data_IF_536639266315
#
_entry.id   IF_536639266315
#
_cell.length_a   1.000
_cell.length_b   1.000
_cell.length_c   1.000
_cell.angle_alpha   90.00
_cell.angle_beta   90.00
_cell.angle_gamma   90.00
#
_symmetry.space_group_name_H-M   'P 1'
#
loop_
_entity.id
_entity.type
_entity.pdbx_description
1 polymer ?
#
# COMPACT_ATOMS: atom_id res chain seq x y z
N UNK A 1 8.57 -16.39 -13.75
CA UNK A 1 8.83 -15.64 -12.25
C UNK A 1 9.00 -16.75 -11.47
N UNK A 2 10.96 -16.46 -10.88
CA UNK A 2 12.13 -17.13 -10.22
C UNK A 2 11.92 -16.31 -9.19
N UNK A 3 11.69 -17.62 -8.24
CA UNK A 3 11.40 -16.86 -6.84
C UNK A 3 12.03 -18.57 -5.69
N UNK A 4 12.57 -18.76 -4.93
CA UNK A 4 12.85 -19.45 -3.64
C UNK A 4 11.72 -19.93 -3.20
N UNK A 5 10.97 -21.13 -3.04
CA UNK A 5 10.07 -21.46 -2.10
C UNK A 5 10.29 -21.29 -0.63
N UNK A 6 8.81 -20.71 -0.28
CA UNK A 6 8.99 -20.56 1.35
C UNK A 6 9.06 -19.08 1.96
N UNK A 7 9.78 -18.49 0.72
CA UNK A 7 9.94 -16.82 1.36
C UNK A 7 8.95 -16.01 0.67
N UNK A 8 8.62 -14.63 0.92
CA UNK A 8 7.68 -13.89 0.72
C UNK A 8 7.11 -13.86 -0.40
N UNK A 9 7.42 -13.82 -1.22
CA UNK A 9 7.35 -14.26 -2.84
C UNK A 9 7.25 -15.83 -3.33
N UNK A 10 6.91 -16.64 -2.48
CA UNK A 10 6.27 -18.08 -2.40
C UNK A 10 5.59 -18.36 -4.27
N UNK A 11 5.99 -19.34 -4.38
CA UNK A 11 5.27 -19.29 -6.48
C UNK A 11 3.91 -20.43 -5.56
N UNK A 12 3.66 -20.80 -5.03
CA UNK A 12 2.53 -21.72 -4.08
C UNK A 12 1.28 -20.86 -3.82
N UNK A 13 1.88 -19.82 -3.06
CA UNK A 13 0.95 -18.69 -2.50
C UNK A 13 0.57 -17.79 -3.69
N UNK A 14 1.60 -17.38 -4.78
CA UNK A 14 1.32 -16.69 -5.96
C UNK A 14 0.13 -17.13 -6.74
N UNK A 15 0.34 -18.81 -7.09
CA UNK A 15 -0.95 -19.05 -7.72
C UNK A 15 -2.05 -19.56 -7.20
N UNK A 16 -2.03 -19.50 -5.74
CA UNK A 16 -3.31 -19.87 -5.16
C UNK A 16 -4.15 -18.09 -4.88
N UNK A 17 -3.57 -17.35 -4.52
CA UNK A 17 -3.70 -15.70 -4.77
C UNK A 17 -4.40 -15.52 -6.55
N UNK A 18 -3.78 -15.96 -7.61
CA UNK A 18 -3.94 -15.30 -9.01
C UNK A 18 -5.21 -16.49 -9.31
N UNK A 19 -5.65 -17.76 -8.98
CA UNK A 19 -6.69 -18.32 -9.19
C UNK A 19 -7.96 -18.37 -8.24
N UNK A 20 -7.62 -17.43 -7.47
CA UNK A 20 -8.81 -17.00 -6.80
C UNK A 20 -9.35 -15.52 -7.40
N UNK A 21 -8.37 -14.72 -7.75
CA UNK A 21 -8.71 -13.25 -8.24
C UNK A 21 -9.41 -13.81 -9.60
N UNK A 22 -8.81 -14.88 -10.32
CA UNK A 22 -9.55 -15.03 -11.66
C UNK A 22 -10.85 -15.91 -11.70
N UNK A 23 -10.80 -16.68 -10.41
CA UNK A 23 -12.44 -17.14 -10.42
C UNK A 23 -13.50 -15.91 -9.75
N UNK A 24 -12.72 -14.50 -10.01
CA UNK A 24 -13.80 -13.01 -9.58
C UNK A 24 -14.06 -12.85 -11.08
N UNK A 25 -13.34 -13.46 -12.22
CA UNK A 25 -13.32 -12.93 -13.56
C UNK A 25 -12.06 -11.83 -13.59
N UNK A 26 -11.44 -11.50 -12.70
CA UNK A 26 -10.40 -10.60 -12.48
C UNK A 26 -8.98 -11.26 -13.35
N UNK A 27 -8.24 -9.99 -14.01
CA UNK A 27 -6.79 -10.46 -14.56
C UNK A 27 -5.49 -10.38 -14.26
N UNK A 28 -5.24 -11.69 -13.03
CA UNK A 28 -4.66 -12.34 -12.38
C UNK A 28 -3.98 -13.10 -13.81
N UNK A 29 -2.38 -13.05 -13.80
CA UNK A 29 -1.93 -13.93 -15.17
C UNK A 29 -2.38 -15.49 -15.11
N UNK A 30 -2.73 -16.01 -15.87
CA UNK A 30 -2.26 -17.77 -16.02
C UNK A 30 -1.44 -18.45 -15.99
N UNK A 31 -1.15 -19.25 -15.28
CA UNK A 31 0.16 -20.14 -15.15
C UNK A 31 0.16 -21.56 -15.99
N UNK A 32 0.97 -21.03 -17.02
CA UNK A 32 0.56 -22.36 -18.26
C UNK A 32 2.03 -23.69 -17.67
N UNK A 33 2.95 -23.53 -16.91
CA UNK A 33 3.68 -24.10 -16.28
C UNK A 33 4.31 -23.85 -14.88
N UNK A 34 4.36 -25.36 -14.26
CA UNK A 34 5.14 -24.96 -12.66
C UNK A 34 5.94 -25.94 -12.23
N UNK A 35 7.14 -25.34 -11.93
CA UNK A 35 8.07 -26.20 -11.26
C UNK A 35 8.17 -25.49 -9.61
N UNK A 36 7.28 -26.22 -8.24
CA UNK A 36 7.55 -25.58 -7.41
C UNK A 36 8.26 -25.92 -6.32
N UNK A 37 9.14 -26.96 -6.90
CA UNK A 37 10.32 -27.47 -5.87
C UNK A 37 11.61 -26.62 -6.34
N UNK A 38 11.80 -26.06 -7.54
CA UNK A 38 12.74 -25.13 -7.99
C UNK A 38 12.35 -23.69 -7.73
N UNK A 39 11.17 -23.24 -7.87
CA UNK A 39 10.93 -21.74 -7.75
C UNK A 39 9.80 -21.07 -8.52
N UNK A 40 9.93 -22.26 -9.80
CA UNK A 40 9.72 -21.49 -11.53
C UNK A 40 7.94 -21.63 -11.41
N UNK A 41 7.65 -20.18 -12.35
CA UNK A 41 6.42 -20.60 -12.67
C UNK A 41 6.70 -19.71 -14.17
N UNK A 42 5.77 -20.43 -14.89
CA UNK A 42 5.95 -19.89 -16.40
C UNK A 42 4.57 -19.35 -16.71
N UNK A 43 4.12 -17.77 -16.80
CA UNK A 43 3.11 -17.43 -16.88
C UNK A 43 2.74 -16.74 -18.10
N UNK A 44 1.27 -15.82 -18.25
CA UNK A 44 0.51 -15.55 -19.10
C UNK A 44 1.22 -13.97 -18.90
N UNK A 45 2.13 -13.33 -19.92
CA UNK A 45 2.38 -11.87 -20.47
C UNK A 45 0.97 -11.20 -20.71
N UNK A 46 1.27 -10.36 -19.59
CA UNK A 46 -0.38 -9.17 -19.58
C UNK A 46 0.28 -8.07 -20.64
N UNK A 47 1.39 -8.24 -20.80
CA UNK A 47 2.07 -6.66 -21.61
C UNK A 47 2.87 -5.97 -20.66
N UNK A 48 2.72 -4.42 -21.50
CA UNK A 48 3.52 -3.82 -20.87
C UNK A 48 3.12 -2.29 -20.24
N UNK A 49 1.83 -2.47 -20.44
CA UNK A 49 1.04 -0.85 -20.26
C UNK A 49 0.52 -0.46 -19.05
N UNK A 50 1.75 -0.49 -18.50
CA UNK A 50 1.67 -0.02 -16.95
C UNK A 50 0.74 1.08 -17.03
N UNK A 51 -0.26 1.22 -15.49
CA UNK A 51 -0.91 2.14 -15.54
C UNK A 51 0.19 3.55 -15.25
N UNK A 52 0.63 3.86 -14.38
CA UNK A 52 1.78 4.83 -14.28
C UNK A 52 2.62 5.48 -15.92
N UNK A 53 2.90 4.74 -16.26
CA UNK A 53 3.55 5.23 -17.89
C UNK A 53 2.38 5.69 -18.35
N UNK A 54 0.79 4.81 -18.35
CA UNK A 54 0.33 5.49 -19.26
C UNK A 54 -0.32 6.41 -19.13
N UNK A 55 -0.12 6.85 -17.67
CA UNK A 55 -1.06 7.97 -17.02
C UNK A 55 0.04 9.21 -17.28
N UNK A 56 1.32 8.78 -17.10
CA UNK A 56 2.09 9.72 -17.47
C UNK A 56 2.32 10.40 -18.98
N UNK A 57 1.90 9.13 -19.72
CA UNK A 57 2.15 9.72 -21.28
C UNK A 57 0.38 10.61 -21.60
N UNK A 58 -0.47 9.83 -20.95
CA UNK A 58 -1.43 10.55 -21.32
C UNK A 58 -2.58 10.82 -20.30
N UNK A 59 -2.18 12.13 -19.23
CA UNK A 59 -2.66 12.67 -18.58
C UNK A 59 -4.31 12.60 -17.94
N UNK A 60 -4.92 12.32 -19.33
CA UNK A 60 -6.72 12.10 -19.43
C UNK A 60 -7.20 10.98 -19.21
N UNK A 61 -6.12 10.02 -19.52
CA UNK A 61 -6.56 8.72 -18.87
C UNK A 61 -6.43 8.68 -17.35
N UNK A 62 -5.99 9.16 -16.48
CA UNK A 62 -6.40 9.12 -14.99
C UNK A 62 -7.37 8.58 -14.33
N UNK A 63 -8.11 9.55 -14.31
CA UNK A 63 -9.66 9.05 -13.83
C UNK A 63 -10.28 8.01 -14.10
N UNK A 64 -10.43 7.83 -15.81
CA UNK A 64 -10.69 6.16 -16.17
C UNK A 64 -9.89 5.20 -16.29
N UNK A 65 -8.79 5.05 -15.59
CA UNK A 65 -8.11 4.11 -15.41
C UNK A 65 -8.61 3.76 -13.75
N UNK A 66 -8.30 4.64 -12.83
CA UNK A 66 -8.43 4.85 -11.37
C UNK A 66 -9.96 4.22 -11.09
N UNK A 67 -10.98 4.45 -12.22
CA UNK A 67 -12.13 4.30 -11.70
C UNK A 67 -12.23 2.49 -11.60
N UNK A 68 -11.83 2.42 -13.04
CA UNK A 68 -11.49 0.55 -13.45
C UNK A 68 -10.71 0.12 -12.30
N UNK A 69 -9.96 0.89 -11.59
CA UNK A 69 -9.04 -0.14 -10.57
C UNK A 69 -9.80 -0.08 -9.37
N UNK A 70 -10.17 1.09 -9.02
CA UNK A 70 -11.26 0.88 -7.40
C UNK A 70 -12.49 -0.26 -7.54
N UNK A 71 -13.08 -0.15 -8.40
CA UNK A 71 -14.02 -1.06 -9.21
C UNK A 71 -13.99 -2.46 -8.91
N UNK A 72 -12.38 -2.98 -9.33
CA UNK A 72 -11.36 -4.16 -8.84
C UNK A 72 -11.39 -4.59 -7.51
N UNK A 73 -11.48 -3.19 -6.69
CA UNK A 73 -11.39 -3.36 -4.91
C UNK A 73 -12.70 -3.83 -4.37
N UNK A 74 -13.82 -2.94 -5.40
CA UNK A 74 -15.22 -3.22 -4.37
C UNK A 74 -15.22 -5.10 -5.24
N UNK A 75 -15.08 -5.32 -6.22
CA UNK A 75 -15.33 -6.72 -6.26
C UNK A 75 -14.36 -7.66 -5.97
N UNK A 76 -13.55 -7.45 -5.41
CA UNK A 76 -12.43 -8.04 -4.79
C UNK A 76 -12.92 -8.37 -3.03
N UNK A 77 -13.58 -7.23 -2.83
CA UNK A 77 -14.73 -6.57 -1.31
C UNK A 77 -15.79 -7.32 -0.98
N UNK A 78 -16.41 -7.88 -2.22
CA UNK A 78 -17.89 -7.74 -2.30
C UNK A 78 -17.55 -9.83 -2.00
N UNK A 79 -16.82 -10.37 -2.21
CA UNK A 79 -16.71 -11.77 -2.55
C UNK A 79 -15.73 -12.55 -1.04
N UNK A 80 -16.27 -13.58 -0.60
CA UNK A 80 -15.33 -14.20 0.28
C UNK A 80 -13.29 -14.18 0.23
N UNK A 81 -12.90 -13.72 1.04
CA UNK A 81 -11.31 -14.08 1.00
C UNK A 81 -10.83 -15.57 0.73
N UNK A 82 -9.64 -15.55 -0.13
CA UNK A 82 -9.49 -17.00 -0.65
C UNK A 82 -8.92 -16.95 1.21
N UNK A 83 -9.04 -18.64 0.74
CA UNK A 83 -8.69 -18.75 2.44
C UNK A 83 -6.91 -18.99 2.77
N UNK A 84 -6.93 -19.51 3.81
CA UNK A 84 -5.76 -19.00 4.71
C UNK A 84 -5.08 -17.61 4.38
N UNK A 85 -5.56 -16.96 4.15
CA UNK A 85 -4.46 -15.61 4.44
C UNK A 85 -4.29 -14.69 5.96
N UNK A 86 -3.08 -14.12 6.41
CA UNK A 86 -2.64 -13.85 7.07
C UNK A 86 -3.82 -12.71 7.23
N UNK A 87 -4.18 -12.90 8.98
CA UNK A 87 -4.68 -12.09 9.78
C UNK A 87 -4.44 -11.24 10.69
N UNK A 88 -3.68 -10.25 10.56
CA UNK A 88 -3.11 -9.24 11.87
C UNK A 88 -4.25 -8.02 12.05
N UNK A 89 -3.47 -8.57 13.81
CA UNK A 89 -4.09 -7.72 14.62
C UNK A 89 -4.10 -5.90 14.68
N UNK A 90 -4.63 -4.99 15.06
CA UNK A 90 -4.14 -3.50 15.27
C UNK A 90 -3.00 -3.50 15.60
N UNK A 91 -2.30 -3.95 16.31
CA UNK A 91 -1.17 -4.15 17.42
C UNK A 91 -0.11 -4.48 16.52
N UNK A 92 -0.37 -5.37 15.68
CA UNK A 92 1.00 -6.05 14.77
C UNK A 92 0.78 -4.78 13.60
N UNK A 93 -0.19 -4.72 13.20
CA UNK A 93 0.31 -3.08 12.31
C UNK A 93 0.72 -2.01 12.80
N UNK A 94 -0.23 -1.54 14.31
CA UNK A 94 0.92 -0.16 14.26
C UNK A 94 2.07 -0.80 15.11
N UNK A 95 2.73 -2.25 15.24
CA UNK A 95 4.18 -2.50 15.65
C UNK A 95 4.99 -2.23 13.97
N UNK A 96 4.57 -2.49 12.71
CA UNK A 96 5.07 -2.32 11.67
C UNK A 96 5.06 -1.00 11.29
N UNK A 97 4.25 0.04 11.61
CA UNK A 97 4.98 1.13 11.37
C UNK A 97 5.39 1.66 12.67
N UNK A 98 6.35 1.15 13.46
CA UNK A 98 7.14 1.38 14.36
C UNK A 98 8.45 1.82 13.22
N UNK A 99 8.66 1.36 12.33
CA UNK A 99 9.91 1.78 11.04
C UNK A 99 9.77 3.03 11.39
N UNK A 100 8.75 3.90 11.16
CA UNK A 100 8.99 5.22 11.24
C UNK A 100 10.01 5.08 12.08
N UNK A 101 10.02 4.81 13.58
CA UNK A 101 10.90 5.32 14.41
C UNK A 101 12.21 4.95 14.69
N UNK A 102 12.38 3.05 13.97
CA UNK A 102 14.10 2.55 14.20
C UNK A 102 14.34 2.95 12.79
N UNK A 103 13.73 3.71 11.70
CA UNK A 103 14.38 4.00 10.39
C UNK A 103 14.79 5.23 10.43
N UNK A 104 13.79 5.98 9.39
CA UNK A 104 13.24 7.15 9.26
C UNK A 104 13.84 8.33 10.59
N UNK A 105 13.19 8.33 11.74
CA UNK A 105 13.51 9.15 13.00
C UNK A 105 15.10 9.05 13.01
N UNK A 106 15.50 7.70 13.30
CA UNK A 106 16.81 7.74 13.79
C UNK A 106 17.48 7.78 12.67
N UNK A 107 17.37 7.76 11.53
CA UNK A 107 18.13 8.43 10.36
C UNK A 107 18.48 10.06 9.86
N UNK A 108 17.85 10.98 10.86
CA UNK A 108 17.89 11.95 11.23
C UNK A 108 18.64 12.19 12.36
N UNK A 109 17.91 11.68 13.70
CA UNK A 109 18.32 12.00 14.88
C UNK A 109 19.69 11.48 15.01
N UNK A 110 19.82 9.89 14.84
CA UNK A 110 20.78 9.47 15.41
C UNK A 110 20.70 8.45 17.26
N UNK A 111 19.59 9.01 17.53
CA UNK A 111 19.12 8.26 18.57
C UNK A 111 18.03 7.43 18.40
N UNK A 112 17.33 6.37 19.11
CA UNK A 112 16.29 5.29 19.55
C UNK A 112 15.71 5.41 20.92
N UNK A 113 14.43 5.75 20.75
CA UNK A 113 13.47 5.66 21.75
C UNK A 113 12.67 4.32 21.75
N UNK A 114 12.27 4.53 23.15
CA UNK A 114 11.44 3.67 23.04
C UNK A 114 10.05 3.89 22.25
N UNK A 115 9.02 3.25 22.00
CA UNK A 115 7.87 2.78 20.91
C UNK A 115 6.86 3.17 21.64
N UNK A 116 6.71 2.55 22.68
CA UNK A 116 5.32 2.07 23.28
C UNK A 116 4.06 2.64 23.23
N UNK A 117 4.19 4.14 23.53
CA UNK A 117 2.99 4.94 23.82
C UNK A 117 2.82 5.38 21.84
N UNK A 118 3.80 5.07 21.02
CA UNK A 118 3.27 5.44 19.69
C UNK A 118 2.37 4.41 19.36
N UNK A 119 3.19 3.05 19.44
CA UNK A 119 2.44 1.89 18.84
C UNK A 119 0.80 2.05 19.78
N UNK A 120 0.85 1.95 21.01
CA UNK A 120 -0.38 1.90 21.67
C UNK A 120 -1.48 3.18 21.08
N UNK A 121 -0.92 4.62 21.14
CA UNK A 121 -1.43 5.22 20.15
C UNK A 121 -2.13 4.96 18.74
N UNK A 122 -1.54 4.53 18.21
CA UNK A 122 -1.76 4.18 16.58
C UNK A 122 -2.26 2.74 16.89
N UNK A 123 -2.42 1.39 17.62
CA UNK A 123 -3.38 -0.02 17.79
C UNK A 123 -5.09 0.99 18.36
N UNK A 124 -5.03 1.94 18.91
CA UNK A 124 -6.12 2.44 19.69
C UNK A 124 -6.76 3.41 18.72
N UNK A 125 -6.01 4.27 17.56
CA UNK A 125 -6.55 4.76 16.34
C UNK A 125 -7.18 3.54 15.44
N UNK A 126 -6.78 2.18 14.99
CA UNK A 126 -6.65 1.74 14.13
C UNK A 126 -7.81 0.42 14.80
N UNK A 127 -7.72 0.24 15.80
CA UNK A 127 -9.17 -0.22 16.52
C UNK A 127 -10.30 0.38 16.96
N UNK A 128 -9.95 1.79 16.68
CA UNK A 128 -11.69 2.56 16.69
C UNK A 128 -12.19 2.78 15.77
N UNK A 129 -10.89 3.02 14.22
CA UNK A 129 -11.64 3.47 13.37
C UNK A 129 -11.82 2.84 12.05
N UNK A 130 -10.54 1.77 12.02
CA UNK A 130 -10.11 0.64 10.91
C UNK A 130 -9.69 -0.82 12.04
N UNK A 131 -10.77 -1.63 12.37
CA UNK A 131 -10.60 -2.82 13.12
C UNK A 131 -11.90 -3.37 12.78
N UNK A 132 -12.78 -3.27 11.66
CA UNK A 132 -13.94 -3.49 11.18
C UNK A 132 -14.39 -4.85 10.41
N UNK A 133 -15.05 -5.34 9.34
CA UNK A 133 -15.17 -6.44 8.54
C UNK A 133 -14.19 -6.70 8.10
N UNK A 134 -13.36 -7.69 7.80
CA UNK A 134 -11.84 -8.53 7.86
C UNK A 134 -12.48 -8.39 6.11
N UNK A 135 -11.31 -8.10 5.10
CA UNK A 135 -11.70 -8.35 3.45
C UNK A 135 -10.17 -8.48 3.18
N UNK A 136 -10.26 -9.26 1.91
CA UNK A 136 -9.02 -9.64 1.53
C UNK A 136 -8.38 -8.23 0.53
N UNK A 137 -7.28 -7.92 1.09
CA UNK A 137 -6.10 -6.84 0.15
C UNK A 137 -5.27 -7.19 -0.07
N UNK A 138 -4.96 -6.60 -1.39
CA UNK A 138 -3.09 -7.30 -1.86
C UNK A 138 -2.43 -6.22 -1.60
N UNK A 139 -2.43 -5.33 -0.49
CA UNK A 139 -0.92 -5.11 -0.52
C UNK A 139 -0.51 -3.68 -0.63
N UNK A 140 0.12 -4.47 -1.79
CA UNK A 140 1.02 -3.55 -3.11
C UNK A 140 -0.12 -2.90 -4.47
N UNK A 141 -1.27 -2.72 -3.99
CA UNK A 141 -2.39 -2.71 -5.19
C UNK A 141 -1.99 -0.40 -5.26
N UNK A 142 -1.02 -0.09 -6.82
CA UNK A 142 -0.93 0.85 -6.91
C UNK A 142 -0.22 0.88 -8.60
N UNK A 143 -0.32 2.25 -9.20
CA UNK A 143 0.07 2.36 -10.40
C UNK A 143 0.83 1.40 -11.54
N UNK A 144 2.16 1.20 -10.30
CA UNK A 144 3.20 0.65 -10.86
C UNK A 144 2.82 -0.96 -10.89
N UNK A 145 1.87 -1.44 -10.60
CA UNK A 145 1.58 -3.04 -10.35
C UNK A 145 0.19 -3.18 -10.77
N UNK A 146 -0.57 -2.40 -11.67
CA UNK A 146 -1.50 -2.31 -12.64
C UNK A 146 -0.87 -1.72 -13.80
N UNK A 147 -1.82 -3.17 -14.69
CA UNK A 147 -1.58 -3.12 -15.97
C UNK A 147 -3.00 -2.69 -16.85
N UNK A 148 -3.16 -1.75 -17.87
CA UNK A 148 -4.18 -1.24 -18.82
C UNK A 148 -4.30 -2.75 -20.12
N UNK A 149 -5.32 -3.53 -19.68
CA UNK A 149 -5.59 -4.69 -21.14
C UNK A 149 -6.92 -3.77 -21.95
N UNK A 150 -5.97 -3.22 -23.06
CA UNK A 150 -7.33 -2.59 -23.27
C UNK A 150 -8.31 -3.89 -24.28
N UNK A 151 -7.63 -4.96 -24.59
CA UNK A 151 -8.65 -5.85 -25.65
C UNK A 151 -9.87 -6.48 -24.07
N UNK A 152 -9.54 -6.48 -22.67
CA UNK A 152 -10.61 -6.94 -22.47
C UNK A 152 -11.39 -6.04 -21.66
N UNK A 153 -12.58 -6.63 -21.35
CA UNK A 153 -13.76 -6.20 -20.85
C UNK A 153 -14.19 -5.82 -19.58
N UNK A 154 -14.35 -4.39 -18.94
CA UNK A 154 -15.29 -4.28 -17.61
C UNK A 154 -14.26 -4.69 -16.83
N UNK A 155 -14.11 -4.99 -15.43
CA UNK A 155 -12.99 -4.83 -14.55
C UNK A 155 -11.64 -5.63 -14.80
N UNK A 156 -12.00 -6.77 -16.26
CA UNK A 156 -11.00 -7.45 -16.31
C UNK A 156 -10.01 -6.86 -16.99
N UNK A 157 -10.18 -5.57 -17.95
CA UNK A 157 -9.19 -4.85 -18.41
C UNK A 157 -7.99 -4.22 -17.65
N UNK A 158 -8.14 -4.62 -16.26
CA UNK A 158 -7.17 -3.82 -15.01
C UNK A 158 -6.28 -5.59 -14.74
N UNK A 159 -4.80 -5.41 -15.27
CA UNK A 159 -4.24 -6.62 -14.63
C UNK A 159 -3.83 -6.34 -13.62
N UNK A 160 -3.65 -7.01 -12.76
CA UNK A 160 -3.00 -7.35 -11.84
C UNK A 160 -1.54 -8.52 -11.52
N UNK A 161 -0.31 -7.16 -10.86
CA UNK A 161 0.43 -7.60 -10.23
C UNK A 161 1.11 -8.19 -9.50
N UNK A 162 2.04 -8.35 -8.26
CA UNK A 162 2.32 -8.27 -6.62
C UNK A 162 1.47 -8.58 -6.14
N UNK A 163 0.51 -9.50 -6.09
CA UNK A 163 -0.63 -9.95 -5.30
C UNK A 163 -0.09 -10.89 -4.30
N UNK A 164 0.68 -11.60 -4.11
CA UNK A 164 1.16 -12.52 -3.37
C UNK A 164 1.22 -12.30 -2.39
N UNK A 165 1.21 -11.23 -1.78
CA UNK A 165 0.98 -10.50 -0.19
C UNK A 165 -0.27 -10.25 0.07
N UNK A 166 -1.17 -10.90 -0.34
CA UNK A 166 -2.39 -10.38 -0.06
C UNK A 166 -2.65 -10.95 1.65
N UNK A 167 -3.77 -10.07 2.49
CA UNK A 167 -4.04 -10.48 3.78
C UNK A 167 -5.72 -10.15 4.06
N UNK A 168 -5.84 -10.66 4.96
CA UNK A 168 -7.21 -10.18 5.66
C UNK A 168 -6.53 -8.56 6.08
N UNK A 169 -7.61 -8.20 6.13
CA UNK A 169 -7.42 -6.39 6.31
C UNK A 169 -8.85 -5.86 6.53
N UNK A 170 -9.00 -4.57 6.60
CA UNK A 170 -9.95 -3.86 6.63
C UNK A 170 -10.37 -2.98 5.24
N UNK A 171 -11.73 -2.97 4.80
CA UNK A 171 -11.97 -2.04 3.53
C UNK A 171 -11.23 -0.71 3.51
N UNK A 172 -10.96 -0.35 2.17
CA UNK A 172 -10.44 0.92 2.39
C UNK A 172 -8.77 0.72 1.86
N UNK A 173 -7.94 0.12 2.77
CA UNK A 173 -6.64 -0.18 2.65
C UNK A 173 -5.59 -0.01 1.48
N UNK A 174 -6.33 -1.16 0.08
CA UNK A 174 -5.79 -1.20 -0.89
C UNK A 174 -6.20 0.21 -1.85
N UNK A 175 -7.20 0.82 -1.39
CA UNK A 175 -8.20 2.24 -1.69
C UNK A 175 -6.58 3.39 -1.45
N UNK A 176 -6.19 3.72 0.05
CA UNK A 176 -5.26 4.38 0.30
C UNK A 176 -3.91 3.81 -0.38
N UNK A 177 -3.39 2.46 -0.71
CA UNK A 177 -2.73 2.22 -1.46
C UNK A 177 -2.35 2.65 -2.86
N UNK A 178 -3.70 2.77 -3.60
CA UNK A 178 -4.10 3.17 -5.37
C UNK A 178 -3.75 5.13 -4.90
N UNK A 179 -4.41 5.72 -3.97
CA UNK A 179 -4.65 6.61 -4.20
C UNK A 179 -3.35 8.25 -3.22
N UNK A 180 -3.02 7.06 -2.59
CA UNK A 180 -1.87 8.19 -1.43
C UNK A 180 -0.40 7.03 -2.13
N UNK A 181 -0.31 6.89 -3.24
CA UNK A 181 0.93 6.50 -3.93
C UNK A 181 1.79 7.35 -3.88
N UNK A 182 2.80 6.64 -3.12
CA UNK A 182 3.84 7.75 -2.81
C UNK A 182 5.20 7.55 -4.36
N UNK A 183 4.58 7.00 -5.26
CA UNK A 183 5.82 7.20 -6.61
C UNK A 183 4.67 8.20 -7.74
N UNK A 184 3.49 8.80 -7.02
CA UNK A 184 2.88 9.52 -8.24
C UNK A 184 2.47 10.25 -7.18
N UNK A 185 1.51 11.49 -8.20
CA UNK A 185 1.19 12.53 -7.78
C UNK A 185 -0.27 12.10 -8.03
N UNK A 186 -1.14 11.82 -7.68
CA UNK A 186 -2.90 11.14 -7.71
C UNK A 186 -3.17 12.69 -7.56
N UNK A 187 -4.12 12.96 -8.65
CA UNK A 187 -4.76 14.16 -8.90
C UNK A 187 -6.03 14.27 -7.09
N UNK A 188 -6.19 15.16 -6.60
CA UNK A 188 -6.81 15.79 -5.56
C UNK A 188 -8.87 15.66 -5.91
N UNK A 189 -8.62 15.38 -7.70
CA UNK A 189 -10.18 15.18 -8.03
C UNK A 189 -10.34 14.00 -8.10
N UNK A 190 -9.30 12.68 -8.46
CA UNK A 190 -9.26 12.00 -8.70
C UNK A 190 -8.87 11.17 -6.94
N UNK A 191 -8.79 11.37 -6.30
CA UNK A 191 -8.92 11.30 -4.64
C UNK A 191 -10.04 10.90 -4.68
N UNK A 192 -10.75 12.20 -4.80
CA UNK A 192 -12.18 13.10 -3.81
C UNK A 192 -13.28 11.88 -4.69
N UNK A 193 -12.91 11.81 -5.90
CA UNK A 193 -13.78 10.83 -6.79
C UNK A 193 -14.14 9.93 -6.50
N UNK A 194 -12.75 8.92 -6.47
CA UNK A 194 -12.45 7.38 -6.26
C UNK A 194 -12.71 6.89 -4.74
N UNK A 195 -12.95 7.80 -3.61
CA UNK A 195 -13.38 7.77 -2.24
C UNK A 195 -14.82 8.04 -2.46
N UNK A 196 -15.27 8.45 -3.22
CA UNK A 196 -16.70 8.99 -3.31
C UNK A 196 -17.29 7.35 -4.08
N UNK A 197 -16.88 7.14 -5.26
CA UNK A 197 -16.71 5.40 -5.76
C UNK A 197 -17.19 4.87 -4.87
N UNK A 198 -16.33 4.39 -4.15
CA UNK A 198 -15.93 3.25 -3.22
C UNK A 198 -16.82 3.14 -2.30
N UNK A 199 -17.08 4.57 -1.86
CA UNK A 199 -18.16 4.49 -0.86
C UNK A 199 -19.55 3.90 -1.09
N UNK A 200 -20.06 4.64 -2.09
CA UNK A 200 -21.41 3.87 -3.20
C UNK A 200 -21.08 2.50 -3.00
N UNK A 201 -20.36 2.04 -3.51
CA UNK A 201 -20.06 0.86 -3.73
C UNK A 201 -20.36 -0.63 -2.73
N UNK A 202 -19.55 0.46 -1.63
CA UNK A 202 -19.67 -0.43 -0.36
C UNK A 202 -21.15 -0.34 0.45
N UNK A 203 -21.70 0.80 0.00
CA UNK A 203 -23.33 1.21 1.01
C UNK A 203 -22.39 1.87 1.77
N UNK A 204 -21.62 2.48 2.34
CA UNK A 204 -21.66 3.81 3.09
C UNK A 204 -21.44 5.40 2.31
N UNK A 205 -21.37 6.09 3.85
CA UNK A 205 -21.01 7.69 3.36
C UNK A 205 -19.04 7.71 3.55
N UNK A 206 -19.03 8.86 3.16
CA UNK A 206 -17.71 9.48 2.78
C UNK A 206 -17.28 9.47 4.49
N UNK A 207 -18.76 10.64 5.43
CA UNK A 207 -18.59 10.75 6.48
C UNK A 207 -17.91 9.50 8.01
N UNK A 208 -18.39 8.59 7.13
CA UNK A 208 -18.68 7.21 8.41
C UNK A 208 -17.05 6.50 7.74
N UNK A 209 -16.54 6.77 6.36
CA UNK A 209 -15.58 5.93 5.39
C UNK A 209 -14.21 6.71 6.31
N UNK A 210 -14.31 8.48 6.30
CA UNK A 210 -12.97 9.08 6.17
C UNK A 210 -12.07 9.02 7.51
N UNK A 211 -12.70 8.84 8.83
CA UNK A 211 -11.43 8.38 9.22
C UNK A 211 -11.23 7.22 9.59
N UNK A 212 -11.66 5.62 8.61
CA UNK A 212 -10.85 4.95 8.62
C UNK A 212 -9.73 4.99 7.69
N UNK A 213 -10.45 5.44 6.65
CA UNK A 213 -9.43 5.84 5.23
C UNK A 213 -7.87 6.25 5.72
N UNK A 214 -8.44 7.51 6.79
CA UNK A 214 -6.93 8.52 7.62
C UNK A 214 -6.40 7.73 8.43
N UNK A 215 -7.31 6.75 9.32
CA UNK A 215 -6.39 5.34 10.13
C UNK A 215 -5.46 5.05 9.33
N UNK A 216 -5.91 4.44 8.32
CA UNK A 216 -5.28 3.10 7.52
C UNK A 216 -4.31 4.46 6.62
N UNK A 217 -4.53 5.47 6.16
CA UNK A 217 -3.13 6.31 5.52
C UNK A 217 -2.19 6.51 6.63
N UNK A 218 -2.51 7.11 7.82
CA UNK A 218 -1.52 6.91 8.43
C UNK A 218 -0.90 5.70 8.68
N UNK A 219 -1.24 4.79 9.25
CA UNK A 219 -0.26 3.62 9.14
C UNK A 219 0.36 3.29 8.46
N UNK A 220 0.13 3.34 6.81
CA UNK A 220 0.51 2.97 5.96
C UNK A 220 2.25 4.12 5.33
N UNK A 221 1.15 5.34 5.59
CA UNK A 221 2.36 6.14 5.48
C UNK A 221 3.73 5.94 6.55
N UNK A 222 3.86 6.24 7.33
CA UNK A 222 4.95 5.59 8.68
C UNK A 222 5.42 4.97 8.81
N UNK A 223 5.01 3.45 8.15
CA UNK A 223 5.47 1.98 7.54
C UNK A 223 6.45 2.33 6.76
N UNK A 224 5.59 3.13 5.54
CA UNK A 224 6.46 3.27 4.02
C UNK A 224 8.15 4.44 4.42
N UNK A 225 7.78 5.68 5.21
CA UNK A 225 9.10 6.10 5.78
C UNK A 225 10.33 5.41 6.43
N UNK A 226 9.54 4.53 7.13
CA UNK A 226 10.64 3.73 7.86
C UNK A 226 11.11 2.79 6.75
N UNK A 227 10.30 2.35 5.59
CA UNK A 227 10.99 1.21 4.66
C UNK A 227 12.08 2.19 3.93
N UNK A 228 11.61 3.02 3.48
CA UNK A 228 12.27 3.90 2.57
C UNK A 228 13.74 4.02 2.84
N UNK A 229 13.88 5.18 4.27
CA UNK A 229 14.98 4.77 5.47
C UNK A 229 16.36 3.75 5.28
N UNK A 230 14.76 2.45 5.60
CA UNK A 230 15.69 1.47 5.29
C UNK A 230 16.58 0.91 4.25
N UNK A 231 15.59 0.63 3.30
CA UNK A 231 16.13 0.65 1.92
C UNK A 231 16.98 1.86 1.32
N UNK A 232 17.27 2.65 1.87
CA UNK A 232 18.82 3.37 1.95
C UNK A 232 19.69 2.96 2.65
N UNK A 233 19.11 2.55 3.67
CA UNK A 233 20.46 2.70 5.35
C UNK A 233 21.19 1.19 4.72
N UNK A 234 20.26 0.46 4.47
CA UNK A 234 20.80 -1.35 4.72
C UNK A 234 20.55 -1.59 2.99
N UNK A 235 19.94 -1.36 2.57
CA UNK A 235 19.68 -1.87 0.91
C UNK A 235 20.81 -1.23 0.06
N UNK A 236 21.17 -0.29 0.27
CA UNK A 236 22.12 1.29 -0.30
C UNK A 236 21.27 1.71 -1.65
N UNK A 237 19.84 1.65 -1.28
CA UNK A 237 18.99 2.04 -2.88
C UNK A 237 18.45 3.81 -2.28
N UNK A 238 18.97 4.64 -3.04
CA UNK A 238 19.00 6.31 -2.68
C UNK A 238 17.82 6.78 -3.16
N UNK A 239 17.46 5.97 -4.39
CA UNK A 239 16.14 6.43 -4.99
C UNK A 239 14.82 6.63 -4.52
N UNK A 240 14.83 6.15 -3.37
CA UNK A 240 13.32 6.31 -2.24
C UNK A 240 13.19 7.76 -1.66
N UNK A 241 14.97 8.04 -1.61
CA UNK A 241 14.49 9.75 -0.64
C UNK A 241 14.23 10.42 -1.24
N UNK A 242 13.70 10.41 -3.04
CA UNK A 242 13.26 11.56 -3.19
C UNK A 242 11.40 11.32 -3.26
N UNK A 243 11.31 10.46 -2.38
CA UNK A 243 9.40 9.93 -2.30
C UNK A 243 9.26 10.41 -0.75
N UNK A 244 9.79 10.39 -0.01
CA UNK A 244 9.85 11.14 1.36
C UNK A 244 9.00 11.88 1.29
N UNK A 245 9.24 13.22 1.00
CA UNK A 245 8.33 14.32 0.84
C UNK A 245 7.13 14.05 0.47
N UNK A 246 6.32 13.36 -0.22
CA UNK A 246 5.03 13.19 -0.95
C UNK A 246 4.51 11.98 0.19
N UNK A 247 5.47 11.16 0.85
CA UNK A 247 4.78 10.01 2.14
C UNK A 247 4.44 11.07 3.24
N UNK A 248 5.14 11.99 3.58
CA UNK A 248 5.13 12.63 4.43
C UNK A 248 4.08 13.80 4.33
N UNK A 249 3.69 14.44 3.40
CA UNK A 249 2.56 15.01 2.82
C UNK A 249 1.18 14.21 2.94
N UNK A 250 1.20 13.42 1.90
CA UNK A 250 0.20 12.41 2.69
C UNK A 250 0.09 12.12 4.22
N UNK A 251 0.80 11.68 5.11
CA UNK A 251 0.40 11.46 6.90
C UNK A 251 0.20 12.85 7.31
N UNK A 252 0.55 13.78 6.60
CA UNK A 252 0.12 15.39 7.52
C UNK A 252 -1.50 15.64 6.75
N UNK A 253 -1.52 15.29 5.94
CA UNK A 253 -3.17 15.15 5.39
C UNK A 253 -4.52 14.24 6.00
N UNK A 254 -3.66 13.11 6.62
CA UNK A 254 -4.51 11.76 7.70
C UNK A 254 -4.56 12.77 9.00
N UNK A 255 -3.07 13.45 9.18
CA UNK A 255 -3.93 14.00 10.47
C UNK A 255 -4.51 15.12 10.74
N UNK A 256 -5.22 15.68 9.59
CA UNK A 256 -5.88 16.84 9.89
C UNK A 256 -7.23 16.13 9.99
N UNK A 257 -7.60 14.53 10.27
CA UNK A 257 -8.63 14.74 10.18
C UNK A 257 -8.68 14.38 12.33
N UNK A 258 -10.12 15.08 12.71
CA UNK A 258 -9.91 15.09 13.74
C UNK A 258 -9.80 14.26 14.78
N UNK A 259 -10.29 13.18 14.83
CA UNK A 259 -10.30 11.41 15.14
C UNK A 259 -8.83 11.00 15.07
N UNK A 260 -7.56 11.77 14.31
CA UNK A 260 -6.32 11.12 14.55
C UNK A 260 -5.40 12.18 15.46
N UNK A 261 -5.98 13.39 15.66
CA UNK A 261 -5.86 14.24 16.91
C UNK A 261 -4.44 13.71 18.13
N UNK A 262 -4.52 12.52 18.46
CA UNK A 262 -3.91 11.67 19.48
C UNK A 262 -2.78 11.19 18.61
N UNK A 263 -3.13 10.90 17.71
CA UNK A 263 -1.61 10.03 16.67
C UNK A 263 -1.12 11.42 15.88
N UNK A 264 -1.49 12.37 15.41
CA UNK A 264 -1.04 13.26 14.92
C UNK A 264 -0.25 14.40 16.26
N UNK A 265 -0.62 14.44 17.40
CA UNK A 265 0.27 14.80 18.35
C UNK A 265 1.55 14.42 19.26
N UNK A 266 1.82 12.72 19.33
CA UNK A 266 2.85 12.12 19.22
C UNK A 266 3.76 11.58 18.40
N UNK A 267 3.05 12.05 17.04
CA UNK A 267 4.03 11.80 15.66
C UNK A 267 4.52 13.01 15.52
N UNK A 268 4.21 14.29 15.43
CA UNK A 268 4.71 15.47 15.89
C UNK A 268 6.15 15.73 17.05
N UNK A 269 5.96 15.26 17.94
CA UNK A 269 6.87 15.20 18.86
C UNK A 269 7.96 14.21 18.42
N UNK A 270 7.47 13.25 18.14
CA UNK A 270 8.61 11.98 17.43
C UNK A 270 9.67 12.04 16.40
N UNK A 271 8.70 12.71 15.13
CA UNK A 271 9.04 12.46 14.10
C UNK A 271 9.83 13.75 13.59
N UNK A 272 10.94 14.30 13.15
CA UNK A 272 11.26 15.17 12.34
C UNK A 272 10.52 15.30 11.07
N UNK A 273 10.37 16.83 10.26
CA UNK A 273 9.93 16.80 9.25
C UNK A 273 11.17 16.28 7.96
N UNK A 274 11.01 15.48 6.91
CA UNK A 274 11.58 16.14 5.85
C UNK A 274 12.28 16.43 5.07
N UNK A 275 12.79 18.13 5.89
CA UNK A 275 13.56 19.06 5.29
C UNK A 275 14.79 18.70 4.56
N UNK A 276 15.52 19.67 3.72
CA UNK A 276 16.32 19.18 2.54
C UNK A 276 17.38 18.62 3.19
N UNK A 277 17.98 19.59 4.57
CA UNK A 277 19.26 18.85 5.55
C UNK A 277 19.05 17.43 5.84
N UNK A 278 17.71 16.99 6.49
CA UNK A 278 17.33 15.95 6.99
C UNK A 278 17.07 14.86 5.84
N UNK A 279 17.00 14.92 4.89
CA UNK A 279 17.25 14.12 3.61
C UNK A 279 18.29 14.20 2.95
N UNK A 280 18.98 14.70 3.46
CA UNK A 280 20.23 14.84 2.76
C UNK A 280 21.12 14.06 3.54
N UNK A 281 20.97 14.02 4.79
CA UNK A 281 21.54 13.40 6.34
C UNK A 281 20.98 11.87 5.59
N UNK A 282 19.73 11.78 5.47
CA UNK A 282 19.07 9.84 5.70
C UNK A 282 20.26 9.35 4.21
N UNK A 283 20.36 10.39 3.02
CA UNK A 283 20.91 9.99 1.91
C UNK A 283 22.37 9.61 1.76
N UNK A 284 23.39 10.53 2.94
CA UNK A 284 24.34 10.08 3.12
C UNK A 284 24.74 8.93 3.78
N UNK A 285 23.68 8.35 4.41
CA UNK A 285 24.06 7.03 5.26
C UNK A 285 23.55 5.45 4.19
N UNK A 286 23.23 6.34 3.01
CA UNK A 286 22.65 4.95 2.25
C UNK A 286 24.03 3.60 2.12
N UNK A 287 23.86 2.60 2.86
CA UNK A 287 24.66 1.55 2.12
C UNK A 287 25.33 1.25 3.18
N UNK A 288 25.72 1.84 4.27
CA UNK A 288 26.35 2.12 5.26
C UNK A 288 26.75 1.17 6.47
N UNK A 289 24.61 1.01 6.56
CA UNK A 289 24.40 -0.43 7.58
C UNK A 289 24.15 -1.25 7.14
N UNK A 290 25.43 -2.13 7.73
CA UNK A 290 24.79 -4.00 7.30
C UNK A 290 25.03 -4.34 8.80
#
# INVERSE_FOLDING_TARGET
>A
MDAPPGGSDDPATFLAIAAHLRSLGLSAPRCYAQDLVHGFLLLEDLGDAVYARKIEAYPSLEISLYTAATGVLAAIQSQPPAANLPDLTAAEWAGAAGFALDWYRFSITGDRIDSADFCTTLTDALTRYADGPRVMILRDYHAENLLWLPDRQGLASVGLLDFQLAQLGQPGYDLVSLLQDARRNVSRETEALMIQTFCEQAGTTEANFRPAYAALGAQRALRILGIFAKLCLQGGKPNYIPLIPRVWQHLQHNFAIPELEPLAKICGQLLPAPTPEALARIGSQCGHFR
#
